data_IF_330269868901
#
_entry.id   IF_330269868901
#
_cell.length_a   1.000
_cell.length_b   1.000
_cell.length_c   1.000
_cell.angle_alpha   90.00
_cell.angle_beta   90.00
_cell.angle_gamma   90.00
#
_symmetry.space_group_name_H-M   'P 1'
#
loop_
_entity.id
_entity.type
_entity.pdbx_description
1 polymer ?
#
# COMPACT_ATOMS: atom_id res chain seq x y z
N UNK A 1 5.28 -22.86 1.14
CA UNK A 1 5.03 -21.88 2.22
C UNK A 1 3.51 -21.60 2.40
N UNK A 2 3.03 -21.91 3.99
CA UNK A 2 1.77 -21.86 3.91
C UNK A 2 0.88 -20.32 4.17
N UNK A 3 -0.21 -20.08 3.88
CA UNK A 3 -1.21 -18.78 4.16
C UNK A 3 -0.76 -18.68 5.38
N UNK A 4 -0.65 -17.32 5.92
CA UNK A 4 -0.55 -16.92 7.34
C UNK A 4 -1.81 -15.15 7.15
N UNK A 5 -2.73 -15.57 8.14
CA UNK A 5 -3.58 -14.64 8.19
C UNK A 5 -2.70 -13.19 9.39
N UNK A 6 -2.85 -12.03 8.21
CA UNK A 6 -2.52 -10.19 8.76
C UNK A 6 -3.93 -9.54 8.74
N UNK A 7 -3.21 -8.53 9.49
CA UNK A 7 -4.16 -7.46 9.51
C UNK A 7 -3.71 -6.08 8.88
N UNK A 8 -4.17 -5.49 8.02
CA UNK A 8 -3.89 -4.36 7.33
C UNK A 8 -4.08 -3.06 7.99
N UNK A 9 -3.76 -2.99 8.67
CA UNK A 9 -3.97 -1.26 9.29
C UNK A 9 -3.55 -0.03 8.35
N UNK A 10 -4.63 0.74 8.46
CA UNK A 10 -3.97 2.05 7.39
C UNK A 10 -4.30 3.25 8.25
N UNK A 11 -4.65 2.80 9.51
CA UNK A 11 -4.78 4.29 10.52
C UNK A 11 -6.04 4.77 10.25
N UNK A 12 -7.14 4.41 9.20
CA UNK A 12 -8.43 4.65 9.10
C UNK A 12 -9.57 3.09 9.43
N UNK A 13 -8.97 2.20 8.81
CA UNK A 13 -9.59 0.93 8.76
C UNK A 13 -8.77 -0.14 9.02
N UNK A 14 -9.09 -1.07 9.35
CA UNK A 14 -8.43 -2.19 9.62
C UNK A 14 -8.83 -3.63 8.83
N UNK A 15 -8.13 -4.39 7.85
CA UNK A 15 -8.76 -5.34 7.30
C UNK A 15 -7.82 -6.34 6.88
N UNK A 16 -8.83 -7.35 7.87
CA UNK A 16 -8.22 -9.03 7.53
C UNK A 16 -7.69 -9.91 6.16
N UNK A 17 -7.06 -10.01 6.09
CA UNK A 17 -6.54 -10.50 5.14
C UNK A 17 -5.18 -11.77 5.23
N UNK A 18 -5.43 -12.75 3.57
CA UNK A 18 -3.99 -13.58 3.98
C UNK A 18 -3.16 -13.58 3.15
N UNK A 19 -2.06 -14.05 3.49
CA UNK A 19 -0.97 -14.05 2.50
C UNK A 19 0.23 -14.38 3.21
N UNK A 20 1.49 -14.58 2.77
CA UNK A 20 2.85 -15.15 3.15
C UNK A 20 3.82 -14.35 3.55
N UNK A 21 4.05 -13.13 3.29
CA UNK A 21 4.75 -12.30 3.72
C UNK A 21 4.61 -10.94 3.93
N UNK A 22 4.94 -10.13 5.05
CA UNK A 22 4.38 -8.74 5.38
C UNK A 22 4.21 -8.02 4.30
N UNK A 23 5.29 -7.81 3.42
CA UNK A 23 5.68 -6.94 2.44
C UNK A 23 4.67 -7.24 1.46
N UNK A 24 4.44 -8.53 0.90
CA UNK A 24 3.95 -9.03 -0.15
C UNK A 24 2.97 -8.54 0.35
N UNK A 25 1.58 -8.77 1.05
CA UNK A 25 0.21 -7.99 1.44
C UNK A 25 0.32 -6.72 1.83
N UNK A 26 1.03 -5.82 1.94
CA UNK A 26 1.48 -4.65 2.11
C UNK A 26 1.53 -4.07 0.32
N UNK A 27 2.15 -4.29 -0.48
CA UNK A 27 2.56 -4.18 -2.01
C UNK A 27 1.19 -4.95 -2.51
N UNK A 28 0.46 -5.85 -2.26
CA UNK A 28 -0.92 -6.53 -3.30
C UNK A 28 -2.15 -5.30 -2.54
N UNK A 29 -2.00 -4.84 -1.92
CA UNK A 29 -3.12 -3.97 -1.18
C UNK A 29 -2.57 -2.54 -1.93
N UNK A 30 -1.58 -2.03 -1.90
CA UNK A 30 -1.26 -1.10 -2.81
C UNK A 30 -1.37 -0.91 -4.35
N UNK A 31 -0.91 -2.13 -4.93
CA UNK A 31 -1.88 -2.45 -6.32
C UNK A 31 -3.03 -2.17 -6.74
N UNK A 32 -3.74 -2.91 -5.47
CA UNK A 32 -5.37 -2.65 -5.71
C UNK A 32 -5.58 -1.36 -6.11
N UNK A 33 -5.18 -0.42 -4.70
CA UNK A 33 -5.68 1.11 -4.64
C UNK A 33 -5.02 1.44 -5.43
N UNK A 34 -3.62 1.38 -6.46
CA UNK A 34 -3.40 2.08 -7.54
C UNK A 34 -4.61 1.34 -8.66
N UNK A 35 -4.41 0.50 -8.94
CA UNK A 35 -5.33 -0.14 -10.10
C UNK A 35 -6.60 0.80 -9.99
N UNK A 36 -7.23 1.18 -8.76
CA UNK A 36 -8.52 1.44 -8.74
C UNK A 36 -8.10 3.27 -9.44
N UNK A 37 -6.89 3.73 -9.47
CA UNK A 37 -6.75 4.96 -9.76
C UNK A 37 -6.90 4.87 -11.35
N UNK A 38 -5.94 4.24 -11.97
CA UNK A 38 -5.81 3.98 -13.30
C UNK A 38 -7.20 3.70 -13.87
N UNK A 39 -8.07 3.17 -13.20
CA UNK A 39 -9.48 2.55 -14.19
C UNK A 39 -10.59 4.08 -14.11
N UNK A 40 -9.99 4.42 -13.26
CA UNK A 40 -10.81 5.78 -13.24
C UNK A 40 -10.39 6.77 -13.73
N UNK A 41 -11.65 7.26 -15.14
CA UNK A 41 -11.72 8.15 -16.02
C UNK A 41 -11.72 9.66 -15.58
N UNK A 42 -12.86 9.62 -14.40
CA UNK A 42 -13.17 10.96 -14.11
C UNK A 42 -11.96 11.73 -13.01
N UNK A 43 -11.92 13.24 -13.60
CA UNK A 43 -10.88 13.69 -13.05
C UNK A 43 -10.43 14.05 -10.95
N UNK A 44 -12.38 14.51 -10.98
CA UNK A 44 -12.19 14.76 -9.54
C UNK A 44 -12.37 13.57 -8.84
N UNK A 45 -12.88 11.80 -9.33
CA UNK A 45 -12.67 11.45 -8.40
C UNK A 45 -11.07 10.35 -8.18
N UNK A 46 -10.15 11.09 -9.47
CA UNK A 46 -8.66 10.51 -9.37
C UNK A 46 -8.14 11.24 -8.17
N UNK A 47 -8.33 13.11 -8.21
CA UNK A 47 -7.92 13.06 -7.10
C UNK A 47 -8.54 12.87 -5.67
N UNK A 48 -9.58 12.88 -5.49
CA UNK A 48 -10.25 12.27 -4.46
C UNK A 48 -9.61 10.98 -3.69
N UNK A 49 -9.62 9.91 -4.61
CA UNK A 49 -8.83 8.55 -4.65
C UNK A 49 -7.39 8.67 -4.39
N UNK A 50 -6.55 10.09 -4.90
CA UNK A 50 -5.30 9.95 -4.78
C UNK A 50 -5.26 10.73 -3.42
N UNK A 51 -5.89 11.66 -3.03
CA UNK A 51 -5.52 12.44 -1.40
C UNK A 51 -6.21 11.28 -0.46
N UNK A 52 -7.12 10.48 -0.96
CA UNK A 52 -7.27 9.31 0.45
C UNK A 52 -6.15 8.01 0.39
N UNK A 53 -4.93 8.23 -0.52
CA UNK A 53 -4.38 6.97 -0.80
C UNK A 53 -3.64 6.77 0.61
N UNK A 54 -3.23 5.75 1.31
CA UNK A 54 -2.59 5.97 2.68
C UNK A 54 -1.25 5.89 2.50
N UNK A 55 -0.36 6.54 3.38
CA UNK A 55 0.89 7.09 3.00
C UNK A 55 1.86 6.44 4.23
N UNK A 56 1.03 5.31 4.82
CA UNK A 56 1.75 4.76 6.36
C UNK A 56 1.12 3.18 6.54
N UNK A 57 1.59 2.50 6.40
CA UNK A 57 0.49 1.12 6.21
C UNK A 57 1.49 0.08 7.58
N UNK A 58 0.64 -0.40 8.19
CA UNK A 58 1.05 -1.21 9.50
C UNK A 58 0.60 -2.53 9.02
N UNK A 59 1.10 -4.01 8.51
CA UNK A 59 0.92 -5.23 8.99
C UNK A 59 1.08 -5.36 10.17
N UNK A 60 -0.02 -6.05 11.08
CA UNK A 60 0.15 -6.97 12.14
C UNK A 60 -0.52 -8.31 11.59
N UNK A 61 1.07 -9.46 11.98
CA UNK A 61 0.90 -10.48 12.02
C UNK A 61 0.56 -11.30 13.39
N UNK A 62 0.47 -12.35 13.47
CA UNK A 62 0.43 -13.19 14.68
C UNK A 62 1.44 -12.76 15.56
N UNK A 63 2.82 -12.91 14.95
CA UNK A 63 3.86 -12.68 16.54
C UNK A 63 4.83 -11.49 16.17
N UNK A 64 4.89 -10.90 14.67
CA UNK A 64 5.74 -9.37 14.38
C UNK A 64 4.79 -8.73 13.36
N UNK A 65 5.04 -6.84 13.84
CA UNK A 65 3.85 -6.77 13.21
C UNK A 65 5.55 -5.52 12.67
N UNK A 66 5.11 -5.40 11.02
CA UNK A 66 6.05 -4.63 10.14
C UNK A 66 5.17 -2.68 9.93
N UNK A 67 5.58 -1.90 9.45
CA UNK A 67 4.96 -0.83 9.61
C UNK A 67 5.86 -0.19 7.75
N UNK A 68 5.53 0.24 7.19
CA UNK A 68 6.00 0.64 6.16
C UNK A 68 5.55 1.94 5.67
N UNK A 69 6.05 3.11 5.49
CA UNK A 69 6.29 4.32 5.02
C UNK A 69 6.07 4.13 2.87
N UNK A 70 4.31 4.65 2.69
CA UNK A 70 4.46 4.44 1.03
C UNK A 70 4.66 6.02 0.57
N UNK A 71 5.02 6.00 -0.35
CA UNK A 71 5.29 7.38 -0.82
C UNK A 71 4.55 7.44 -2.04
N UNK A 72 3.95 8.33 -2.55
CA UNK A 72 3.58 7.97 -4.02
C UNK A 72 3.46 9.33 -4.60
N UNK A 73 3.18 8.61 -6.39
CA UNK A 73 4.08 9.83 -7.33
C UNK A 73 2.67 9.59 -8.15
N UNK A 74 2.22 11.03 -8.88
CA UNK A 74 1.38 10.81 -10.08
C UNK A 74 1.72 10.20 -11.25
N UNK A 75 3.25 10.52 -11.48
CA UNK A 75 3.97 10.50 -12.74
C UNK A 75 5.51 9.39 -12.03
N UNK A 76 5.72 8.57 -12.15
CA UNK A 76 6.68 7.69 -11.48
C UNK A 76 8.20 8.23 -12.89
N UNK A 77 9.13 8.59 -11.79
CA UNK A 77 10.34 8.95 -11.99
C UNK A 77 11.18 8.12 -11.91
N UNK A 78 12.29 8.46 -12.62
CA UNK A 78 13.44 6.95 -12.66
C UNK A 78 13.23 5.56 -13.54
N UNK A 79 13.36 4.77 -12.45
CA UNK A 79 13.05 3.37 -12.52
C UNK A 79 11.96 3.40 -13.30
N UNK A 80 10.90 3.79 -13.31
CA UNK A 80 9.22 3.90 -13.63
C UNK A 80 8.73 5.01 -14.66
N UNK A 81 9.85 5.25 -15.35
CA UNK A 81 9.33 6.92 -16.34
C UNK A 81 8.15 6.32 -17.27
N UNK A 82 6.98 7.10 -17.24
CA UNK A 82 5.96 7.43 -17.62
C UNK A 82 4.75 6.31 -17.66
N UNK A 83 5.04 5.72 -16.34
CA UNK A 83 4.16 5.44 -15.05
C UNK A 83 3.18 5.64 -14.27
N UNK A 84 2.01 5.81 -14.31
CA UNK A 84 1.20 6.56 -13.76
C UNK A 84 0.73 6.00 -12.33
N UNK A 85 0.44 6.88 -11.39
CA UNK A 85 0.16 6.28 -9.98
C UNK A 85 1.26 5.52 -9.32
N UNK A 86 2.58 5.74 -9.12
CA UNK A 86 3.56 4.94 -8.91
C UNK A 86 3.38 5.19 -7.09
N UNK A 87 4.29 4.46 -6.70
CA UNK A 87 4.67 4.05 -5.21
C UNK A 87 5.56 3.25 -4.83
N UNK A 88 6.51 3.87 -3.96
CA UNK A 88 7.79 3.41 -3.13
C UNK A 88 7.04 2.65 -1.54
N UNK A 89 7.87 1.71 -1.24
CA UNK A 89 7.87 1.13 0.34
C UNK A 89 9.01 1.61 0.91
N UNK A 90 9.12 1.44 1.99
CA UNK A 90 10.35 2.07 2.91
C UNK A 90 9.64 1.09 4.30
N UNK A 91 10.38 -0.13 4.57
CA UNK A 91 10.16 -0.31 6.20
C UNK A 91 10.58 0.23 6.97
N UNK A 92 9.66 0.75 7.77
CA UNK A 92 10.14 1.65 9.03
C UNK A 92 10.49 0.70 10.09
N UNK A 93 11.72 0.95 11.09
CA UNK A 93 12.63 0.86 11.81
C UNK A 93 11.55 0.18 13.01
N UNK A 94 10.85 -1.19 12.93
CA UNK A 94 10.30 -0.88 14.27
C UNK A 94 11.19 -0.53 15.93
N UNK A 95 10.89 0.21 16.46
CA UNK A 95 11.57 0.50 17.97
C UNK A 95 11.52 -0.80 18.84
N UNK A 96 12.63 -1.30 19.29
CA UNK A 96 12.91 -2.99 20.04
C UNK A 96 12.56 -2.29 21.10
#
# INVERSE_FOLDING_TARGET
MAKRHFIIDIGKEQIPVEGHVHRNVAVKYLMKRRRSLLMTKSKEKVENLYSDLPQNIKIIGKQVTKSYKVNWEREGTEEFAGSRFVFTIDEMPTEA
#
